data_IF_084912382285
#
_entry.id   IF_084912382285
#
_cell.length_a   1.000
_cell.length_b   1.000
_cell.length_c   1.000
_cell.angle_alpha   90.00
_cell.angle_beta   90.00
_cell.angle_gamma   90.00
#
_symmetry.space_group_name_H-M   'P 1'
#
loop_
_entity.id
_entity.type
_entity.pdbx_description
1 polymer ?
#
# COMPACT_ATOMS: atom_id res chain seq x y z
N UNK A 1 22.89 7.23 4.37
CA UNK A 1 21.49 6.11 5.30
C UNK A 1 20.44 7.21 6.01
N UNK A 2 19.77 7.52 5.47
CA UNK A 2 18.51 7.73 6.08
C UNK A 2 17.88 6.74 7.67
N UNK A 3 18.14 7.52 8.62
CA UNK A 3 17.47 6.41 9.74
C UNK A 3 15.99 6.52 9.80
N UNK A 4 15.39 4.85 9.55
CA UNK A 4 14.23 4.69 9.76
C UNK A 4 13.66 5.47 11.07
N UNK A 5 12.20 5.83 10.67
CA UNK A 5 11.80 6.69 11.82
C UNK A 5 11.41 5.24 12.79
N UNK A 6 11.22 5.47 14.11
CA UNK A 6 11.41 5.05 15.61
C UNK A 6 10.29 4.00 15.70
N UNK A 7 9.73 5.06 15.35
CA UNK A 7 8.14 3.85 14.87
C UNK A 7 8.37 2.52 13.97
N UNK A 8 9.07 2.93 13.02
CA UNK A 8 9.03 1.36 11.77
C UNK A 8 9.87 0.35 12.63
N UNK A 9 11.06 0.31 13.48
CA UNK A 9 11.47 -0.31 14.06
C UNK A 9 10.45 -1.05 15.16
N UNK A 10 9.37 -0.73 15.92
CA UNK A 10 8.55 -1.15 16.66
C UNK A 10 7.18 -1.76 16.33
N UNK A 11 6.97 -1.44 15.36
CA UNK A 11 6.21 -2.13 14.29
C UNK A 11 6.97 -3.73 13.14
N UNK A 12 8.31 -3.30 13.23
CA UNK A 12 9.21 -4.73 12.50
C UNK A 12 9.01 -5.48 13.96
N UNK A 13 8.43 -5.48 14.97
CA UNK A 13 9.10 -6.41 15.96
C UNK A 13 8.76 -7.94 15.73
N UNK A 14 8.78 -9.01 16.05
CA UNK A 14 7.89 -10.15 15.80
C UNK A 14 6.99 -10.25 17.19
N UNK A 15 5.95 -11.14 16.81
CA UNK A 15 4.86 -11.12 17.52
C UNK A 15 5.39 -11.65 19.51
N UNK A 16 4.68 -10.81 20.54
CA UNK A 16 5.03 -11.02 21.85
C UNK A 16 5.08 -12.73 22.02
N UNK A 17 5.27 -13.35 22.48
CA UNK A 17 4.89 -14.91 22.91
C UNK A 17 4.47 -14.64 24.54
N UNK A 18 3.17 -15.15 24.77
CA UNK A 18 2.54 -14.59 25.39
C UNK A 18 2.53 -15.99 26.56
N UNK A 19 3.15 -16.02 27.82
CA UNK A 19 2.96 -17.40 28.76
C UNK A 19 2.79 -17.30 30.09
N UNK A 20 2.37 -18.48 30.49
CA UNK A 20 1.91 -17.90 32.08
C UNK A 20 2.78 -17.11 32.67
N UNK A 21 3.82 -16.81 32.77
CA UNK A 21 4.99 -16.07 33.76
C UNK A 21 4.98 -14.29 33.01
N UNK A 22 4.10 -14.24 31.80
CA UNK A 22 3.87 -12.87 31.67
C UNK A 22 3.15 -12.32 32.26
N UNK A 23 3.50 -11.17 32.58
CA UNK A 23 3.52 -10.08 33.50
C UNK A 23 2.33 -9.46 32.44
N UNK A 24 0.90 -8.54 33.23
CA UNK A 24 0.41 -7.76 32.86
C UNK A 24 1.05 -6.32 32.74
N UNK A 25 1.81 -6.19 33.52
CA UNK A 25 2.17 -5.02 32.77
C UNK A 25 3.48 -4.91 32.00
N UNK A 26 4.01 -6.01 32.27
CA UNK A 26 5.29 -6.09 30.92
C UNK A 26 3.94 -6.04 29.72
N UNK A 27 3.31 -6.57 29.40
CA UNK A 27 2.34 -6.66 28.42
C UNK A 27 1.21 -5.16 28.12
N UNK A 28 1.12 -4.68 28.77
CA UNK A 28 0.60 -3.32 29.00
C UNK A 28 1.74 -2.40 28.23
N UNK A 29 2.82 -2.71 28.80
CA UNK A 29 3.87 -1.40 27.82
C UNK A 29 4.47 -1.59 26.78
N UNK A 30 4.42 -3.21 26.28
CA UNK A 30 4.64 -3.81 24.97
C UNK A 30 3.69 -3.09 23.81
N UNK A 31 2.17 -3.40 24.54
CA UNK A 31 1.30 -3.00 23.36
C UNK A 31 1.04 -1.19 23.56
N UNK A 32 0.98 -0.58 24.35
CA UNK A 32 1.44 0.80 24.36
C UNK A 32 2.18 1.38 23.49
N UNK A 33 3.43 0.83 23.35
CA UNK A 33 4.42 1.59 22.43
C UNK A 33 4.28 0.84 20.86
N UNK A 34 3.40 -0.50 20.71
CA UNK A 34 3.25 -0.70 19.86
C UNK A 34 1.65 0.20 18.54
N UNK A 35 0.83 0.15 19.90
CA UNK A 35 -0.38 1.14 19.71
C UNK A 35 -0.21 2.81 19.11
N UNK A 36 0.92 3.20 19.95
CA UNK A 36 1.70 4.34 19.47
C UNK A 36 2.38 4.34 18.04
N UNK A 37 3.21 3.54 18.11
CA UNK A 37 3.93 3.18 16.32
C UNK A 37 2.96 3.00 15.19
N UNK A 38 1.79 2.48 15.80
CA UNK A 38 0.24 2.18 14.61
C UNK A 38 0.04 3.29 14.38
N UNK A 39 -0.52 4.07 15.44
CA UNK A 39 -1.18 5.38 15.16
C UNK A 39 -0.19 6.57 14.24
N UNK A 40 0.77 6.89 14.49
CA UNK A 40 2.21 6.92 13.93
C UNK A 40 2.26 6.65 12.56
N UNK A 41 2.08 5.48 12.06
CA UNK A 41 2.32 5.00 10.92
C UNK A 41 1.09 5.29 10.17
N UNK A 42 0.00 5.47 9.97
CA UNK A 42 -1.80 5.88 9.89
C UNK A 42 -1.60 7.18 9.65
N UNK A 43 -0.57 8.00 9.09
CA UNK A 43 -0.32 9.54 8.72
C UNK A 43 -0.06 10.33 9.87
N UNK A 44 0.52 10.21 10.81
CA UNK A 44 0.99 11.13 12.11
C UNK A 44 -0.36 11.06 13.09
N UNK A 45 -1.23 10.48 13.05
CA UNK A 45 -2.38 10.16 13.99
C UNK A 45 -1.62 10.32 15.25
N UNK A 46 -2.61 11.57 15.99
CA UNK A 46 -2.24 11.82 17.43
C UNK A 46 -2.53 11.17 18.61
N UNK A 47 -1.82 10.74 19.41
CA UNK A 47 -3.17 9.40 20.61
C UNK A 47 -3.98 10.51 21.62
N UNK A 48 -4.57 11.36 20.76
CA UNK A 48 -6.15 11.58 21.42
C UNK A 48 -7.07 11.00 20.59
N UNK A 49 -8.62 11.31 21.18
CA UNK A 49 -9.65 10.93 21.26
C UNK A 49 -9.89 10.78 19.68
N UNK A 50 -9.65 11.83 19.18
CA UNK A 50 -9.66 11.77 17.58
C UNK A 50 -8.93 10.86 16.70
N UNK A 51 -7.55 11.02 16.85
CA UNK A 51 -6.79 9.72 16.61
C UNK A 51 -7.17 8.68 16.54
N UNK A 52 -7.55 7.92 17.78
CA UNK A 52 -8.15 6.85 17.70
C UNK A 52 -9.12 6.29 17.39
N UNK A 53 -10.06 7.18 17.17
CA UNK A 53 -11.62 7.23 16.00
C UNK A 53 -10.82 6.93 15.03
N UNK A 54 -10.34 7.69 14.08
CA UNK A 54 -9.99 7.44 12.93
C UNK A 54 -8.85 5.92 12.31
N UNK A 55 -8.19 5.83 13.57
CA UNK A 55 -7.35 4.80 13.33
C UNK A 55 -8.06 3.28 13.40
N UNK A 56 -9.22 3.48 14.11
CA UNK A 56 -10.71 2.33 14.39
C UNK A 56 -11.21 2.45 13.12
N UNK A 57 -11.96 3.10 12.54
CA UNK A 57 -12.59 3.56 11.35
C UNK A 57 -11.38 2.78 9.81
N UNK A 58 -10.04 3.66 9.90
CA UNK A 58 -8.98 2.69 8.90
C UNK A 58 -8.76 1.06 8.94
N UNK A 59 -8.75 0.38 10.24
CA UNK A 59 -8.52 -0.72 10.63
C UNK A 59 -9.54 -1.38 10.10
N UNK A 60 -11.12 -0.98 10.54
CA UNK A 60 -12.35 -1.69 10.10
C UNK A 60 -12.39 -1.79 9.17
N UNK A 61 -12.30 -0.32 7.79
CA UNK A 61 -12.13 -0.49 6.24
C UNK A 61 -11.34 -1.85 6.10
N UNK A 62 -10.15 -1.92 6.74
CA UNK A 62 -8.90 -2.75 6.01
C UNK A 62 -9.52 -4.15 5.92
N UNK A 63 -10.11 -4.35 7.21
CA UNK A 63 -10.27 -5.87 8.01
C UNK A 63 -11.16 -6.71 7.89
N UNK A 64 -12.38 -5.64 8.45
CA UNK A 64 -14.12 -5.85 8.69
C UNK A 64 -14.31 -6.11 7.29
N UNK A 65 -14.63 -7.55 7.01
CA UNK A 65 -15.81 -8.37 5.04
C UNK A 65 -16.88 -7.33 5.42
N UNK A 66 -17.91 -6.85 6.34
CA UNK A 66 -18.96 -6.00 6.13
C UNK A 66 -18.81 -4.60 4.93
N UNK A 67 -17.18 -3.89 5.46
CA UNK A 67 -17.10 -2.39 4.86
C UNK A 67 -16.21 -2.77 3.24
N UNK A 68 -16.47 -4.45 2.84
CA UNK A 68 -16.02 -4.55 1.54
C UNK A 68 -16.50 -3.60 0.82
N UNK A 69 -15.92 -2.91 -0.54
CA UNK A 69 -16.55 -2.47 -1.67
C UNK A 69 -16.36 -3.03 -2.23
N UNK A 70 -17.05 -3.54 -3.60
CA UNK A 70 -16.72 -4.37 -4.41
C UNK A 70 -16.79 -3.31 -5.27
N UNK A 71 -15.29 -3.04 -6.52
CA UNK A 71 -14.89 -2.33 -7.28
C UNK A 71 -15.50 -2.43 -8.73
N UNK A 72 -15.87 -1.91 -9.74
CA UNK A 72 -15.70 -2.63 -11.18
C UNK A 72 -14.70 -3.00 -11.32
N UNK A 73 -13.64 -3.32 -11.44
CA UNK A 73 -12.37 -4.21 -11.39
C UNK A 73 -12.64 -4.85 -10.70
N UNK A 74 -13.13 -5.27 -9.88
CA UNK A 74 -13.45 -6.76 -9.19
C UNK A 74 -14.39 -7.09 -10.68
N UNK A 75 -15.41 -6.55 -10.65
CA UNK A 75 -16.65 -7.17 -11.09
C UNK A 75 -15.46 -7.26 -12.89
N UNK A 76 -15.11 -6.59 -13.48
CA UNK A 76 -14.73 -7.07 -14.60
C UNK A 76 -13.89 -8.03 -14.16
N UNK A 77 -13.16 -8.59 -13.52
CA UNK A 77 -12.11 -9.79 -13.57
C UNK A 77 -12.80 -10.80 -13.84
N UNK A 78 -13.96 -11.21 -13.97
CA UNK A 78 -14.26 -12.43 -14.14
C UNK A 78 -14.25 -13.07 -15.36
N UNK A 79 -13.11 -12.88 -16.16
CA UNK A 79 -13.09 -13.70 -17.66
C UNK A 79 -11.41 -12.73 -17.76
N UNK A 80 -10.40 -11.91 -17.12
CA UNK A 80 -9.35 -11.21 -17.46
C UNK A 80 -8.20 -12.05 -16.30
N UNK A 81 -6.98 -11.77 -16.78
CA UNK A 81 -5.69 -12.15 -15.53
C UNK A 81 -5.87 -10.59 -14.88
N UNK A 82 -5.53 -10.52 -13.66
CA UNK A 82 -5.11 -9.24 -13.28
C UNK A 82 -4.14 -8.67 -13.76
N UNK A 83 -4.03 -7.76 -13.69
CA UNK A 83 -3.34 -6.51 -14.18
C UNK A 83 -1.81 -5.74 -13.22
N UNK A 84 -0.73 -6.67 -12.88
CA UNK A 84 -0.53 -6.07 -11.71
C UNK A 84 0.43 -4.70 -11.93
N UNK A 85 1.16 -4.20 -11.29
CA UNK A 85 1.87 -3.15 -11.24
C UNK A 85 3.11 -3.48 -11.91
N UNK A 86 3.95 -4.68 -11.92
CA UNK A 86 4.78 -4.57 -12.75
C UNK A 86 5.09 -3.86 -14.66
N UNK A 87 4.25 -4.27 -15.01
CA UNK A 87 4.79 -3.81 -16.53
C UNK A 87 4.10 -2.49 -16.51
N UNK A 88 3.37 -1.41 -15.57
CA UNK A 88 3.00 -0.20 -15.32
C UNK A 88 4.48 0.31 -15.35
N UNK A 89 5.30 -0.23 -13.85
CA UNK A 89 6.39 0.55 -13.78
C UNK A 89 7.60 0.08 -14.41
N UNK A 90 7.72 -0.96 -15.30
CA UNK A 90 8.46 -1.09 -16.19
C UNK A 90 8.42 -0.06 -17.11
N UNK A 91 6.82 -0.33 -17.83
CA UNK A 91 6.53 1.09 -19.06
C UNK A 91 7.06 2.70 -18.53
N UNK A 92 6.92 2.50 -17.12
CA UNK A 92 7.34 3.89 -16.55
C UNK A 92 8.68 4.34 -16.95
N UNK A 93 9.49 3.47 -16.29
CA UNK A 93 11.01 3.19 -16.35
C UNK A 93 11.73 3.33 -17.91
N UNK A 94 11.11 2.82 -18.69
CA UNK A 94 11.52 2.56 -20.13
C UNK A 94 11.26 4.11 -20.32
N UNK A 95 9.82 4.72 -20.55
CA UNK A 95 9.49 6.15 -21.12
C UNK A 95 10.77 7.05 -20.06
N UNK A 96 11.00 7.17 -18.87
CA UNK A 96 11.74 7.72 -18.64
C UNK A 96 13.74 7.44 -19.10
N UNK A 97 13.78 6.89 -19.25
CA UNK A 97 14.88 6.49 -19.82
C UNK A 97 15.22 6.90 -21.06
N UNK A 98 14.05 6.62 -22.30
CA UNK A 98 13.82 7.23 -23.47
C UNK A 98 13.84 8.98 -23.40
N UNK A 99 13.37 9.45 -22.19
CA UNK A 99 13.29 11.04 -22.11
C UNK A 99 14.55 11.64 -21.61
N UNK A 100 15.74 10.86 -21.50
CA UNK A 100 17.17 11.16 -21.27
C UNK A 100 17.79 11.17 -22.56
N UNK A 101 17.16 11.26 -23.78
CA UNK A 101 17.42 10.87 -25.46
C UNK A 101 17.94 9.71 -25.71
N UNK A 102 18.01 8.74 -24.61
CA UNK A 102 18.01 6.80 -25.43
C UNK A 102 17.20 6.66 -26.35
N UNK A 103 17.94 6.10 -27.24
CA UNK A 103 17.17 5.43 -27.82
C UNK A 103 16.42 4.06 -27.14
N UNK A 104 15.22 3.41 -28.10
CA UNK A 104 14.76 2.29 -26.96
C UNK A 104 15.15 1.13 -26.63
N UNK A 105 16.23 0.84 -28.07
CA UNK A 105 17.37 -0.43 -27.33
C UNK A 105 18.15 -0.12 -26.38
N UNK A 106 18.83 1.35 -25.91
CA UNK A 106 19.52 1.80 -25.11
C UNK A 106 18.68 1.88 -23.67
N UNK A 107 17.47 1.97 -24.03
CA UNK A 107 16.89 2.36 -22.65
C UNK A 107 16.57 0.84 -22.40
N UNK A 108 16.12 -0.46 -22.71
CA UNK A 108 16.51 -1.75 -22.65
C UNK A 108 17.53 -2.13 -21.96
N UNK A 109 18.45 -2.36 -22.55
CA UNK A 109 19.92 -2.50 -21.95
C UNK A 109 20.14 -1.82 -20.87
N UNK A 110 19.58 -0.51 -20.29
CA UNK A 110 20.10 -0.14 -19.06
C UNK A 110 19.13 -0.81 -18.28
N UNK A 111 17.80 -1.08 -18.13
CA UNK A 111 17.11 -1.36 -17.37
C UNK A 111 17.32 -3.01 -17.07
N UNK A 112 17.68 -3.47 -18.17
CA UNK A 112 18.57 -5.06 -17.76
C UNK A 112 19.68 -5.05 -16.99
N UNK A 113 20.23 -4.14 -17.32
CA UNK A 113 21.55 -4.10 -16.59
C UNK A 113 21.08 -3.39 -15.21
N UNK A 114 20.48 -2.77 -14.68
CA UNK A 114 19.72 -2.25 -13.38
C UNK A 114 19.07 -3.31 -12.82
N UNK A 115 18.32 -4.02 -13.17
CA UNK A 115 17.86 -5.24 -12.85
C UNK A 115 18.76 -6.60 -12.60
N UNK A 116 19.64 -6.19 -12.47
CA UNK A 116 20.75 -7.89 -13.08
C UNK A 116 19.98 -8.72 -13.52
N UNK A 117 19.64 -8.42 -14.31
CA UNK A 117 19.03 -9.75 -15.61
C UNK A 117 17.44 -9.86 -15.28
N UNK A 118 17.03 -9.68 -14.14
CA UNK A 118 15.94 -10.54 -13.57
C UNK A 118 14.36 -9.73 -14.86
N UNK A 119 15.02 -8.39 -15.79
CA UNK A 119 14.27 -8.14 -16.60
C UNK A 119 14.93 -7.95 -18.27
N UNK A 120 14.69 -9.28 -18.90
CA UNK A 120 15.03 -9.16 -19.81
C UNK A 120 15.08 -7.88 -21.27
N UNK A 121 15.80 -7.67 -21.66
CA UNK A 121 16.01 -6.76 -22.70
C UNK A 121 14.64 -6.76 -24.00
N UNK A 122 14.28 -8.09 -23.85
CA UNK A 122 13.56 -8.57 -25.26
C UNK A 122 12.03 -8.25 -24.03
N UNK A 123 11.84 -8.57 -23.04
CA UNK A 123 10.89 -8.25 -22.45
C UNK A 123 10.79 -6.24 -21.96
N UNK A 124 11.50 -5.61 -21.61
CA UNK A 124 11.40 -4.18 -21.48
C UNK A 124 11.10 -3.47 -22.77
N UNK A 125 11.00 -3.80 -24.26
CA UNK A 125 11.50 -3.96 -25.51
C UNK A 125 10.01 -3.67 -25.86
N UNK A 126 9.48 -4.76 -25.06
CA UNK A 126 7.97 -5.57 -25.39
C UNK A 126 6.93 -4.48 -24.79
N UNK A 127 7.24 -3.89 -23.70
CA UNK A 127 6.94 -3.02 -22.99
C UNK A 127 6.07 -1.62 -23.23
N UNK A 128 6.67 -1.50 -24.11
CA UNK A 128 5.97 -0.47 -25.26
C UNK A 128 5.32 -0.62 -26.33
N UNK A 129 4.95 -1.76 -26.42
CA UNK A 129 4.39 -2.49 -27.98
C UNK A 129 2.81 -2.44 -27.78
N UNK A 130 2.39 -2.44 -26.76
CA UNK A 130 1.01 -2.50 -26.64
C UNK A 130 0.01 -1.15 -25.50
N UNK A 131 -0.87 -0.95 -25.42
CA UNK A 131 -1.52 -0.16 -24.72
C UNK A 131 -1.93 -1.05 -23.99
N UNK A 132 -0.89 -1.24 -22.84
CA UNK A 132 -0.67 -1.90 -21.29
C UNK A 132 -2.03 -1.27 -20.96
N UNK A 133 -3.29 -2.12 -19.95
CA UNK A 133 -3.99 -1.75 -19.03
C UNK A 133 -3.46 -0.61 -17.82
N UNK A 134 -4.08 0.19 -17.14
CA UNK A 134 -3.66 0.38 -16.18
C UNK A 134 -4.09 -0.59 -15.01
N UNK A 135 -2.74 -0.84 -14.32
CA UNK A 135 -2.61 -1.44 -13.23
C UNK A 135 -3.99 -1.20 -12.31
N UNK A 136 -4.39 -2.60 -11.78
CA UNK A 136 -5.78 -2.66 -11.08
C UNK A 136 -5.55 -2.00 -10.04
N UNK A 137 -4.14 -2.24 -9.46
CA UNK A 137 -4.37 -1.39 -7.98
C UNK A 137 -4.71 0.16 -8.19
N UNK A 138 -4.22 0.84 -9.37
CA UNK A 138 -4.24 2.47 -9.82
C UNK A 138 -6.15 2.35 -10.29
N UNK A 139 -6.26 1.19 -10.67
CA UNK A 139 -7.92 1.49 -11.05
C UNK A 139 -8.76 1.70 -9.89
N UNK A 140 -8.36 0.84 -8.60
CA UNK A 140 -9.13 0.77 -7.34
C UNK A 140 -9.54 1.87 -6.67
N UNK A 141 -7.83 2.50 -6.41
CA UNK A 141 -7.74 3.70 -5.79
C UNK A 141 -8.89 4.52 -5.44
N UNK A 142 -9.55 5.59 -6.89
CA UNK A 142 -10.51 6.18 -6.68
C UNK A 142 -12.00 5.56 -6.02
N UNK A 143 -12.15 4.40 -6.46
CA UNK A 143 -13.23 3.66 -5.64
C UNK A 143 -12.63 3.46 -3.80
N UNK A 144 -11.86 3.24 -3.68
CA UNK A 144 -11.64 3.36 -2.23
C UNK A 144 -11.22 4.77 -1.41
N UNK A 145 -10.46 5.61 -2.39
CA UNK A 145 -10.55 6.83 -1.78
C UNK A 145 -12.75 7.45 -1.47
N UNK A 146 -12.93 6.55 -2.41
CA UNK A 146 -14.93 7.09 -2.21
C UNK A 146 -15.58 6.58 -1.32
N UNK A 147 -15.32 5.50 -1.21
CA UNK A 147 -15.26 3.91 -0.19
C UNK A 147 -15.25 4.65 1.67
N UNK A 148 -13.89 5.29 1.83
CA UNK A 148 -12.63 5.77 2.58
C UNK A 148 -13.92 7.36 3.43
N UNK A 149 -13.99 8.02 2.54
CA UNK A 149 -14.69 9.02 2.84
C UNK A 149 -16.65 8.81 2.83
N UNK A 150 -16.79 7.99 2.58
CA UNK A 150 -17.83 8.09 2.79
C UNK A 150 -18.66 7.07 4.05
N UNK A 151 -17.10 6.59 4.67
CA UNK A 151 -17.20 5.82 6.06
C UNK A 151 -16.92 6.96 6.88
N UNK A 152 -16.36 7.84 6.58
CA UNK A 152 -16.04 9.11 7.52
C UNK A 152 -17.35 10.03 7.48
N UNK A 153 -17.41 10.13 6.82
CA UNK A 153 -18.77 10.62 6.97
C UNK A 153 -20.40 10.05 7.17
N UNK A 154 -20.24 8.69 7.58
CA UNK A 154 -20.95 7.89 8.11
C UNK A 154 -20.73 8.21 9.41
N UNK A 155 -19.35 7.99 9.95
CA UNK A 155 -19.22 8.24 11.31
C UNK A 155 -19.31 9.41 11.84
N UNK A 156 -19.35 10.64 10.88
CA UNK A 156 -19.73 12.05 11.81
C UNK A 156 -21.42 11.75 11.98
N UNK A 157 -22.05 11.60 11.10
CA UNK A 157 -23.45 11.45 11.07
C UNK A 157 -24.13 10.61 12.54
N UNK A 158 -23.02 9.51 12.94
CA UNK A 158 -23.42 8.68 13.71
C UNK A 158 -23.26 9.17 15.02
N UNK A 159 -22.42 10.26 15.10
CA UNK A 159 -21.45 10.62 16.49
C UNK A 159 -22.42 11.69 17.17
N UNK A 160 -23.26 12.64 16.20
CA UNK A 160 -24.30 13.07 17.16
C UNK A 160 -23.82 14.26 17.61
N UNK A 161 -22.32 14.77 16.67
CA UNK A 161 -21.92 16.15 17.66
C UNK A 161 -22.42 17.34 16.32
#
# INVERSE_FOLDING_TARGET
MEEDPEWVEVLGRPPMAVTEHTDETVLAGEMAERLDALLRAHNGLEPNAEGWRQLALELALKHEPLFKIETPVDRDSVGGRPVGMGNFILRSRMKSEMRQAKTQSEAARTIERQSKGEISKKTALNSLSRKAPVADEIRRLPFEWKAERAIQMAARKLSRE
#
